data_IF_501665509870
#
_entry.id   IF_501665509870
#
_cell.length_a   1.000
_cell.length_b   1.000
_cell.length_c   1.000
_cell.angle_alpha   90.00
_cell.angle_beta   90.00
_cell.angle_gamma   90.00
#
_symmetry.space_group_name_H-M   'P 1'
#
loop_
_entity.id
_entity.type
_entity.pdbx_description
1 polymer ?
#
# COMPACT_ATOMS: atom_id res chain seq x y z
N UNK A 1 46.53 -12.21 -14.76
CA UNK A 1 45.81 -10.99 -15.59
C UNK A 1 44.10 -10.94 -15.23
N UNK A 2 44.00 -9.75 -14.70
CA UNK A 2 42.65 -9.17 -14.07
C UNK A 2 42.03 -8.71 -14.68
N UNK A 3 40.44 -9.35 -15.03
CA UNK A 3 39.98 -7.92 -15.45
C UNK A 3 38.46 -8.46 -14.64
N UNK A 4 38.15 -8.35 -13.58
CA UNK A 4 37.05 -7.61 -12.72
C UNK A 4 36.68 -6.26 -13.32
N UNK A 5 35.11 -6.47 -13.39
CA UNK A 5 34.51 -4.91 -13.42
C UNK A 5 33.69 -4.78 -14.33
N UNK A 6 32.58 -5.14 -14.73
CA UNK A 6 31.35 -4.94 -15.22
C UNK A 6 30.81 -4.01 -14.21
N UNK A 7 31.45 -2.63 -14.11
CA UNK A 7 30.32 -1.83 -13.34
C UNK A 7 29.90 -0.55 -14.29
N UNK A 8 28.95 -0.73 -14.67
CA UNK A 8 27.61 0.45 -15.76
C UNK A 8 28.05 1.39 -14.93
N UNK A 9 28.46 2.70 -15.20
CA UNK A 9 28.97 3.90 -14.95
C UNK A 9 27.92 4.62 -14.27
N UNK A 10 26.71 4.27 -14.77
CA UNK A 10 25.55 5.26 -13.88
C UNK A 10 24.42 4.64 -12.51
N UNK A 11 25.34 4.54 -11.32
CA UNK A 11 24.61 3.68 -10.41
C UNK A 11 25.06 4.87 -9.14
N UNK A 12 23.82 5.99 -9.42
CA UNK A 12 23.64 7.08 -8.81
C UNK A 12 22.52 6.63 -7.49
N UNK A 13 23.09 6.48 -6.21
CA UNK A 13 22.19 6.21 -5.24
C UNK A 13 20.84 7.17 -5.00
N UNK A 14 19.57 6.34 -6.02
CA UNK A 14 18.83 7.12 -6.01
C UNK A 14 18.20 6.87 -4.40
N UNK A 15 18.00 7.95 -3.57
CA UNK A 15 17.37 8.49 -1.98
C UNK A 15 16.39 7.79 -2.26
N UNK A 16 15.53 6.71 -1.47
CA UNK A 16 14.11 6.66 -1.64
C UNK A 16 13.35 6.93 -0.46
N UNK A 17 11.75 7.59 -0.30
CA UNK A 17 11.51 7.76 0.95
C UNK A 17 9.97 6.39 0.81
N UNK A 18 9.46 6.13 1.94
CA UNK A 18 8.38 5.46 2.32
C UNK A 18 7.10 6.29 1.61
N UNK A 19 6.13 5.58 0.64
CA UNK A 19 5.30 6.42 0.59
C UNK A 19 4.24 6.09 1.38
N UNK A 20 4.28 6.08 2.40
CA UNK A 20 3.80 6.35 3.71
C UNK A 20 3.82 6.99 4.85
N UNK A 21 5.33 6.34 5.34
CA UNK A 21 5.40 7.23 6.59
C UNK A 21 6.53 8.29 6.20
N UNK A 22 7.16 8.16 5.02
CA UNK A 22 8.55 9.27 4.43
C UNK A 22 9.57 9.10 4.93
N UNK A 23 10.04 7.76 6.08
CA UNK A 23 11.19 7.75 6.37
C UNK A 23 12.02 7.22 5.46
N UNK A 24 13.46 7.07 5.41
CA UNK A 24 14.31 6.89 4.17
C UNK A 24 14.81 5.41 4.00
N UNK A 25 14.33 5.32 3.34
CA UNK A 25 14.44 3.53 2.68
C UNK A 25 16.03 3.18 2.18
N UNK A 26 16.46 2.21 3.11
CA UNK A 26 17.68 1.76 3.03
C UNK A 26 18.72 1.41 1.80
N UNK A 27 17.31 0.55 1.11
CA UNK A 27 17.69 -0.19 -0.28
C UNK A 27 17.74 0.82 -1.51
N UNK A 28 19.10 0.63 -2.07
CA UNK A 28 19.41 1.83 -2.95
C UNK A 28 19.21 1.62 -4.56
N UNK A 29 18.44 -0.19 -4.79
CA UNK A 29 18.10 -0.11 -5.59
C UNK A 29 17.07 -1.10 -6.38
N UNK A 30 15.92 -1.09 -6.91
CA UNK A 30 15.07 -1.81 -7.40
C UNK A 30 13.98 -2.61 -5.98
N UNK A 31 13.51 -1.50 -4.84
CA UNK A 31 12.84 -2.14 -3.78
C UNK A 31 11.78 -1.42 -3.63
N UNK A 32 10.77 -2.56 -3.10
CA UNK A 32 9.09 -2.16 -2.83
C UNK A 32 9.17 -0.39 -2.04
N UNK A 33 8.01 0.24 -2.42
CA UNK A 33 7.92 1.45 -2.44
C UNK A 33 7.88 1.82 -0.74
N UNK A 34 7.40 0.98 -0.54
CA UNK A 34 7.34 0.44 1.30
C UNK A 34 8.26 0.58 2.41
N UNK A 35 8.70 1.12 3.37
CA UNK A 35 9.06 0.49 4.20
C UNK A 35 8.38 -0.80 5.22
N UNK A 36 9.43 -2.08 5.64
CA UNK A 36 9.34 -2.90 6.18
C UNK A 36 7.91 -2.70 7.21
N UNK A 37 7.81 -2.06 8.37
CA UNK A 37 6.60 -1.49 9.10
C UNK A 37 5.67 -1.01 8.05
N UNK A 38 5.81 -0.27 7.32
CA UNK A 38 4.69 -0.01 6.70
C UNK A 38 4.18 -1.26 5.54
N UNK A 39 4.75 -2.04 5.38
CA UNK A 39 4.06 -2.97 4.73
C UNK A 39 3.54 -4.17 5.34
N UNK A 40 3.76 -4.15 6.85
CA UNK A 40 3.31 -4.86 7.91
C UNK A 40 2.25 -4.15 7.80
N UNK A 41 1.68 -3.04 8.43
CA UNK A 41 1.27 -2.01 8.58
C UNK A 41 -0.06 -2.32 7.54
N UNK A 42 0.04 -2.32 6.24
CA UNK A 42 -0.81 -2.13 5.32
C UNK A 42 -1.43 -3.69 4.91
N UNK A 43 -0.51 -4.68 5.64
CA UNK A 43 -1.64 -6.25 5.40
C UNK A 43 -2.21 -5.82 6.58
N UNK A 44 -1.68 -5.11 8.23
CA UNK A 44 -2.89 -5.06 9.00
C UNK A 44 -4.42 -4.41 8.80
N UNK A 45 -4.10 -3.69 8.22
CA UNK A 45 -5.14 -2.43 7.69
C UNK A 45 -5.79 -3.27 7.13
N UNK A 46 -5.17 -3.71 5.79
CA UNK A 46 -5.96 -4.53 4.96
C UNK A 46 -6.67 -5.58 5.74
N UNK A 47 -6.25 -6.46 6.21
CA UNK A 47 -6.68 -7.67 7.21
C UNK A 47 -8.37 -6.80 7.93
N UNK A 48 -8.19 -5.89 8.32
CA UNK A 48 -9.04 -5.12 9.20
C UNK A 48 -10.13 -4.71 8.25
N UNK A 49 -9.70 -4.01 7.01
CA UNK A 49 -10.99 -3.72 5.98
C UNK A 49 -11.51 -4.42 5.37
N UNK A 50 -10.55 -6.07 5.38
CA UNK A 50 -11.81 -7.15 4.37
C UNK A 50 -12.80 -7.96 5.22
N UNK A 51 -12.18 -8.07 6.31
CA UNK A 51 -12.63 -8.66 7.72
C UNK A 51 -14.78 -7.77 7.62
N UNK A 52 -14.30 -6.22 8.39
CA UNK A 52 -15.33 -5.19 7.87
C UNK A 52 -15.99 -5.55 6.89
N UNK A 53 -15.71 -5.41 5.71
CA UNK A 53 -16.67 -5.46 4.31
C UNK A 53 -17.24 -6.61 4.14
N UNK A 54 -16.64 -8.04 4.72
CA UNK A 54 -17.01 -9.40 4.30
C UNK A 54 -18.14 -9.04 5.28
N UNK A 55 -18.00 -9.03 6.95
CA UNK A 55 -19.60 -9.19 7.79
C UNK A 55 -20.30 -7.67 7.72
N UNK A 56 -20.58 -6.75 6.52
CA UNK A 56 -21.00 -5.68 6.61
C UNK A 56 -21.29 -5.68 5.35
N UNK A 57 -22.41 -6.39 4.21
CA UNK A 57 -22.50 -5.78 3.06
C UNK A 57 -23.50 -4.09 3.59
N UNK A 58 -22.88 -3.65 1.93
CA UNK A 58 -23.06 -2.15 1.51
C UNK A 58 -22.64 -1.16 2.30
N UNK A 59 -21.66 -1.50 3.17
CA UNK A 59 -20.31 -0.82 3.53
C UNK A 59 -20.28 1.21 2.50
N UNK A 60 -20.13 2.27 3.55
CA UNK A 60 -19.51 2.94 2.76
C UNK A 60 -18.01 3.14 3.35
N UNK A 61 -17.04 4.00 2.26
CA UNK A 61 -16.08 4.21 2.57
C UNK A 61 -15.61 4.79 4.26
N UNK A 62 -16.54 5.39 4.19
CA UNK A 62 -16.39 6.57 5.55
C UNK A 62 -16.53 5.80 6.68
N UNK A 63 -17.43 4.82 6.87
CA UNK A 63 -18.08 3.99 7.55
C UNK A 63 -16.52 2.73 8.16
N UNK A 64 -16.41 2.29 6.73
CA UNK A 64 -14.80 1.32 7.16
C UNK A 64 -14.33 2.18 7.87
N UNK A 65 -13.55 3.59 7.10
CA UNK A 65 -12.43 4.17 7.83
C UNK A 65 -12.68 4.56 9.43
N UNK A 66 -14.43 4.76 9.62
CA UNK A 66 -14.51 5.01 11.49
C UNK A 66 -14.68 3.98 12.20
N UNK A 67 -14.74 2.88 11.60
CA UNK A 67 -14.80 1.42 12.54
C UNK A 67 -13.32 0.82 12.59
N UNK A 68 -12.77 0.54 11.53
CA UNK A 68 -11.45 0.19 11.54
C UNK A 68 -10.43 0.92 12.03
N UNK A 69 -10.29 2.42 11.91
CA UNK A 69 -9.03 3.26 12.15
C UNK A 69 -8.36 3.34 10.89
N UNK A 70 -8.16 2.57 10.03
CA UNK A 70 -7.71 3.07 8.78
C UNK A 70 -8.28 4.04 7.89
N UNK A 71 -6.78 5.20 7.70
CA UNK A 71 -7.74 6.61 6.66
C UNK A 71 -7.99 5.98 6.00
N UNK A 72 -8.70 7.23 5.46
CA UNK A 72 -10.10 7.02 3.79
C UNK A 72 -8.67 7.24 2.64
N UNK A 73 -7.34 7.63 3.24
CA UNK A 73 -6.75 7.54 1.83
C UNK A 73 -5.79 6.52 1.92
N UNK A 74 -5.74 5.48 2.78
CA UNK A 74 -5.13 4.23 2.87
C UNK A 74 -6.47 3.03 2.08
N UNK A 75 -7.62 3.48 2.52
CA UNK A 75 -9.13 2.47 1.78
C UNK A 75 -8.65 2.96 0.03
N UNK A 76 -8.60 4.11 -0.22
CA UNK A 76 -8.27 4.28 -1.86
C UNK A 76 -7.66 4.14 -2.14
N UNK A 77 -6.09 3.94 -1.54
CA UNK A 77 -5.29 3.15 -2.62
C UNK A 77 -5.51 1.55 -2.33
N UNK A 78 -6.45 1.07 -1.64
CA UNK A 78 -6.78 -0.42 -1.46
C UNK A 78 -7.62 -0.53 -3.10
N UNK A 79 -8.44 0.44 -3.60
CA UNK A 79 -9.40 0.41 -4.13
C UNK A 79 -8.45 0.83 -6.12
N UNK A 80 -7.20 1.84 -5.57
CA UNK A 80 -6.34 2.00 -6.49
C UNK A 80 -5.78 0.97 -6.94
N UNK A 81 -5.63 0.04 -6.13
CA UNK A 81 -4.83 -1.58 -6.31
C UNK A 81 -5.29 -2.45 -6.46
N UNK A 82 -6.75 -2.40 -7.35
CA UNK A 82 -7.65 -2.96 -7.20
C UNK A 82 -8.02 -4.25 -6.33
N UNK A 83 -7.68 -4.29 -5.05
CA UNK A 83 -7.62 -4.83 -3.82
C UNK A 83 -9.35 -4.86 -2.98
N UNK A 84 -9.52 -3.64 -3.58
CA UNK A 84 -11.08 -3.26 -2.86
C UNK A 84 -11.87 -2.85 -4.17
N UNK A 85 -13.10 -3.06 -4.52
CA UNK A 85 -14.15 -1.96 -5.59
C UNK A 85 -14.77 -1.39 -4.77
N UNK A 86 -15.58 -0.19 -6.00
CA UNK A 86 -16.58 0.49 -5.47
C UNK A 86 -17.81 0.08 -6.29
N UNK A 87 -18.83 -0.13 -5.53
CA UNK A 87 -20.12 -0.98 -6.35
C UNK A 87 -21.31 -0.10 -6.59
N UNK A 88 -21.13 1.39 -5.70
CA UNK A 88 -22.09 2.46 -6.13
C UNK A 88 -22.16 3.85 -6.13
N UNK A 89 -22.30 4.48 -6.83
CA UNK A 89 -22.15 6.38 -7.07
C UNK A 89 -22.18 6.70 -5.48
N UNK A 90 -22.79 5.94 -4.50
CA UNK A 90 -22.58 6.79 -3.09
C UNK A 90 -21.34 6.55 -2.51
N UNK A 91 -20.08 6.12 -3.46
CA UNK A 91 -19.04 5.08 -2.82
C UNK A 91 -19.17 4.12 -1.91
N UNK A 92 -19.92 3.08 -2.01
CA UNK A 92 -19.76 1.81 -1.57
C UNK A 92 -18.80 0.98 -1.67
N UNK A 93 -18.07 0.07 -0.91
CA UNK A 93 -17.05 -0.54 -1.07
C UNK A 93 -17.68 -2.46 -0.88
N UNK A 94 -16.63 -3.29 -2.00
CA UNK A 94 -16.47 -4.54 -1.75
C UNK A 94 -15.42 -5.27 -1.67
N UNK A 95 -15.18 -6.58 -2.30
CA UNK A 95 -14.08 -7.21 -2.27
C UNK A 95 -13.80 -7.28 -3.87
N UNK A 96 -13.06 -7.16 -4.90
CA UNK A 96 -12.82 -8.09 -5.97
C UNK A 96 -12.38 -9.30 -5.92
N UNK A 97 -12.72 -9.78 -6.64
CA UNK A 97 -12.68 -11.60 -6.98
C UNK A 97 -11.77 -11.50 -7.80
#
# INVERSE_FOLDING_TARGET
>A
MTLLNATSPNNIPTIRTCQRCHKLLTYTYGGPSLCPECIDKDKDDYSKVKEYIQSHANTTVFEVSQVTGVSLKVIMQFVREDRVQIVDTKNKINLKE
#
